data_IF_282709236158
#
_entry.id   IF_282709236158
#
_cell.length_a   1.000
_cell.length_b   1.000
_cell.length_c   1.000
_cell.angle_alpha   90.00
_cell.angle_beta   90.00
_cell.angle_gamma   90.00
#
_symmetry.space_group_name_H-M   'P 1'
#
loop_
_entity.id
_entity.type
_entity.pdbx_description
1 polymer ?
2 water ?
#
# COMPACT_ATOMS: atom_id res chain seq x y z
N UNK A 1 -4.96 22.27 0.65
CA UNK A 1 -3.92 21.31 0.21
C UNK A 1 -2.60 21.57 0.93
N UNK A 2 -1.80 20.53 1.11
CA UNK A 2 -0.48 20.65 1.76
C UNK A 2 0.59 19.97 0.90
N UNK A 3 1.60 20.73 0.49
CA UNK A 3 2.65 20.08 -0.33
C UNK A 3 3.79 19.69 0.58
N UNK A 4 4.30 18.47 0.36
CA UNK A 4 5.41 17.90 1.09
C UNK A 4 6.48 17.45 0.10
N UNK A 5 7.69 18.01 0.22
CA UNK A 5 8.77 17.55 -0.65
C UNK A 5 9.87 16.88 0.20
N UNK A 6 9.89 17.09 1.52
CA UNK A 6 10.87 16.42 2.37
C UNK A 6 10.70 14.93 2.16
N UNK A 7 11.77 14.18 2.05
CA UNK A 7 11.71 12.76 1.71
C UNK A 7 10.81 11.98 2.66
N UNK A 8 10.91 12.31 3.97
CA UNK A 8 10.16 11.60 5.00
C UNK A 8 9.07 12.44 5.61
N UNK A 9 8.62 13.45 4.91
CA UNK A 9 7.54 14.30 5.38
C UNK A 9 6.17 13.60 5.33
N UNK A 10 5.31 13.98 6.27
CA UNK A 10 3.96 13.45 6.31
C UNK A 10 2.99 14.55 6.80
N UNK A 11 1.72 14.27 6.50
CA UNK A 11 0.65 15.14 6.96
C UNK A 11 -0.62 14.28 7.10
N UNK A 12 -1.67 14.88 7.65
CA UNK A 12 -2.90 14.12 7.88
C UNK A 12 -4.05 14.70 7.08
N UNK A 13 -4.99 13.86 6.62
CA UNK A 13 -6.11 14.34 5.82
C UNK A 13 -7.43 13.84 6.42
N UNK A 14 -8.53 14.58 6.20
CA UNK A 14 -9.80 14.08 6.77
C UNK A 14 -9.69 13.75 8.24
N UNK A 15 -8.82 14.33 9.07
CA UNK A 15 -8.64 13.96 10.45
C UNK A 15 -8.40 12.49 10.73
N UNK A 16 -7.98 11.66 9.76
CA UNK A 16 -7.82 10.26 10.04
C UNK A 16 -6.76 9.54 9.23
N UNK A 17 -6.27 10.10 8.10
CA UNK A 17 -5.28 9.23 7.40
C UNK A 17 -3.95 9.99 7.32
N UNK A 18 -2.87 9.25 7.17
CA UNK A 18 -1.57 9.96 7.03
C UNK A 18 -1.16 9.89 5.56
N UNK A 19 -0.74 11.02 5.04
CA UNK A 19 -0.19 11.04 3.67
C UNK A 19 1.34 11.06 3.86
N UNK A 20 2.10 10.21 3.17
CA UNK A 20 3.56 10.21 3.35
C UNK A 20 4.26 10.29 2.00
N UNK A 21 5.24 11.17 1.91
CA UNK A 21 6.03 11.27 0.67
C UNK A 21 6.81 9.98 0.52
N UNK A 22 7.50 9.53 1.57
CA UNK A 22 8.18 8.25 1.67
C UNK A 22 9.12 7.99 0.51
N UNK A 23 10.04 8.96 0.30
CA UNK A 23 10.98 8.90 -0.84
C UNK A 23 12.26 8.24 -0.36
N UNK A 24 12.14 6.95 -0.03
CA UNK A 24 13.23 6.21 0.56
C UNK A 24 14.26 5.69 -0.44
N UNK A 25 13.93 5.60 -1.71
CA UNK A 25 14.83 4.94 -2.67
C UNK A 25 15.32 5.73 -3.86
N UNK A 26 15.36 7.05 -3.66
CA UNK A 26 15.78 7.96 -4.74
C UNK A 26 16.41 9.19 -4.11
N UNK A 27 17.32 9.88 -4.81
CA UNK A 27 17.83 11.14 -4.33
C UNK A 27 17.29 12.35 -5.09
N UNK A 28 16.54 12.09 -6.14
CA UNK A 28 16.00 13.18 -6.96
C UNK A 28 14.70 13.65 -6.27
N UNK A 29 14.33 14.88 -6.52
CA UNK A 29 13.18 15.47 -5.89
C UNK A 29 11.90 14.67 -6.10
N UNK A 30 11.11 14.51 -5.06
CA UNK A 30 9.76 13.97 -5.19
C UNK A 30 8.89 14.73 -4.17
N UNK A 31 7.70 15.12 -4.56
CA UNK A 31 6.78 15.83 -3.69
C UNK A 31 5.37 15.21 -3.87
N UNK A 32 4.62 15.27 -2.78
CA UNK A 32 3.21 14.88 -2.85
C UNK A 32 2.41 16.09 -2.32
N UNK A 33 1.18 16.19 -2.78
CA UNK A 33 0.29 17.24 -2.27
C UNK A 33 -0.93 16.56 -1.72
N UNK A 34 -1.13 16.63 -0.42
CA UNK A 34 -2.29 16.07 0.27
C UNK A 34 -3.50 16.93 -0.03
N UNK A 35 -4.61 16.23 -0.35
CA UNK A 35 -5.84 16.96 -0.68
C UNK A 35 -6.84 16.63 0.42
N UNK A 36 -8.09 17.03 0.20
CA UNK A 36 -9.09 16.71 1.22
C UNK A 36 -9.28 15.21 1.34
N UNK A 37 -9.31 14.50 0.21
CA UNK A 37 -9.57 13.06 0.30
C UNK A 37 -8.45 12.12 -0.09
N UNK A 38 -7.27 12.65 -0.43
CA UNK A 38 -6.18 11.74 -0.81
C UNK A 38 -4.92 12.58 -1.06
N UNK A 39 -4.24 12.25 -2.14
CA UNK A 39 -3.02 13.01 -2.42
C UNK A 39 -2.69 12.86 -3.89
N UNK A 40 -1.84 13.76 -4.39
CA UNK A 40 -1.33 13.59 -5.74
C UNK A 40 0.20 13.66 -5.69
N UNK A 41 0.83 12.95 -6.60
CA UNK A 41 2.29 13.05 -6.76
C UNK A 41 2.52 14.28 -7.60
N UNK A 42 3.15 15.34 -7.05
CA UNK A 42 3.28 16.54 -7.90
C UNK A 42 4.65 16.72 -8.48
N UNK A 43 5.64 15.99 -8.02
CA UNK A 43 6.95 15.94 -8.66
C UNK A 43 7.52 14.55 -8.36
N UNK A 44 8.17 13.90 -9.32
CA UNK A 44 8.76 12.60 -9.04
C UNK A 44 9.91 12.38 -10.04
N UNK A 45 10.99 13.11 -9.84
CA UNK A 45 12.09 13.06 -10.79
C UNK A 45 12.89 11.80 -10.62
N UNK A 46 13.68 11.50 -11.68
CA UNK A 46 14.57 10.35 -11.56
C UNK A 46 13.96 9.04 -12.04
N UNK A 47 14.90 8.11 -12.23
CA UNK A 47 14.49 6.77 -12.71
C UNK A 47 15.30 5.72 -11.98
N UNK A 48 14.65 4.65 -11.53
CA UNK A 48 15.34 3.55 -10.89
C UNK A 48 15.20 2.35 -11.84
N UNK A 49 16.25 1.58 -11.93
CA UNK A 49 16.28 0.40 -12.80
C UNK A 49 15.12 -0.52 -12.48
N UNK A 50 14.39 -0.98 -13.49
CA UNK A 50 13.19 -1.79 -13.27
C UNK A 50 13.38 -3.20 -12.74
N UNK A 51 14.59 -3.66 -12.63
CA UNK A 51 14.92 -4.96 -12.06
C UNK A 51 15.28 -4.87 -10.59
N UNK A 52 15.17 -3.65 -10.02
CA UNK A 52 15.46 -3.39 -8.63
C UNK A 52 14.28 -2.74 -7.90
N UNK A 53 14.61 -2.18 -6.73
CA UNK A 53 13.57 -1.52 -5.92
C UNK A 53 13.12 -0.25 -6.64
N UNK A 54 11.88 0.14 -6.34
CA UNK A 54 11.32 1.37 -6.87
C UNK A 54 11.95 2.58 -6.16
N UNK A 55 11.58 3.77 -6.62
CA UNK A 55 12.17 4.97 -6.00
C UNK A 55 11.59 5.28 -4.63
N UNK A 56 10.35 4.84 -4.38
CA UNK A 56 9.63 5.32 -3.22
C UNK A 56 8.27 4.65 -3.13
N UNK A 57 7.50 5.00 -2.12
CA UNK A 57 6.13 4.53 -1.98
C UNK A 57 5.31 5.63 -1.37
N UNK A 58 5.01 6.69 -2.14
CA UNK A 58 4.14 7.77 -1.73
C UNK A 58 2.76 7.14 -1.58
N UNK A 59 2.15 7.43 -0.41
CA UNK A 59 0.92 6.73 -0.06
C UNK A 59 0.18 7.35 1.09
N UNK A 60 -1.04 6.83 1.26
CA UNK A 60 -1.90 7.29 2.38
C UNK A 60 -2.26 6.07 3.21
N UNK A 61 -2.36 6.21 4.55
CA UNK A 61 -2.58 5.01 5.34
C UNK A 61 -3.39 5.29 6.62
N UNK A 62 -4.00 4.20 7.02
CA UNK A 62 -4.70 4.13 8.32
C UNK A 62 -3.85 3.14 9.11
N UNK A 63 -3.46 3.52 10.34
CA UNK A 63 -2.68 2.57 11.13
C UNK A 63 -1.35 3.17 11.58
N UNK A 64 -0.43 2.30 11.91
CA UNK A 64 0.87 2.71 12.47
C UNK A 64 1.97 2.21 11.55
N UNK A 65 2.78 3.15 11.05
CA UNK A 65 3.89 2.86 10.18
C UNK A 65 5.17 3.49 10.76
N UNK A 66 6.02 2.69 11.35
CA UNK A 66 7.26 3.19 11.98
C UNK A 66 7.05 4.38 12.88
N UNK A 67 6.21 4.17 13.91
CA UNK A 67 5.90 5.08 14.99
C UNK A 67 4.83 6.10 14.60
N UNK A 68 4.61 6.29 13.30
CA UNK A 68 3.67 7.27 12.80
C UNK A 68 2.28 6.66 12.69
N UNK A 69 1.38 6.98 13.63
CA UNK A 69 0.03 6.42 13.66
C UNK A 69 -1.00 7.47 13.28
N UNK A 70 -1.89 7.11 12.35
CA UNK A 70 -2.90 8.07 11.91
C UNK A 70 -3.75 8.46 13.10
N UNK A 71 -4.32 9.65 13.05
CA UNK A 71 -5.09 10.20 14.16
C UNK A 71 -6.31 9.33 14.44
N UNK A 72 -6.41 8.83 15.68
CA UNK A 72 -7.52 8.02 16.12
C UNK A 72 -7.68 6.66 15.47
N UNK A 73 -6.60 6.05 15.00
CA UNK A 73 -6.72 4.75 14.35
C UNK A 73 -7.16 3.70 15.37
N UNK A 74 -7.88 2.71 14.86
CA UNK A 74 -8.30 1.56 15.63
C UNK A 74 -7.25 0.46 15.54
N UNK A 75 -6.20 0.68 14.71
CA UNK A 75 -5.14 -0.29 14.56
C UNK A 75 -3.97 0.11 15.45
N UNK A 76 -3.13 -0.83 15.80
CA UNK A 76 -3.26 -2.23 15.45
C UNK A 76 -4.42 -2.91 16.18
N UNK A 77 -5.13 -3.75 15.45
CA UNK A 77 -6.28 -4.48 16.01
C UNK A 77 -6.08 -5.97 15.80
N UNK A 78 -6.54 -6.79 16.74
CA UNK A 78 -6.38 -8.23 16.61
C UNK A 78 -7.45 -8.76 15.64
N UNK A 79 -6.99 -9.60 14.75
CA UNK A 79 -7.72 -10.04 13.58
C UNK A 79 -8.96 -10.85 13.92
N UNK A 80 -8.89 -11.54 15.07
CA UNK A 80 -10.06 -12.34 15.46
C UNK A 80 -11.10 -11.47 16.10
N UNK A 81 -10.89 -10.19 16.27
CA UNK A 81 -11.92 -9.31 16.82
C UNK A 81 -12.55 -8.51 15.69
N UNK A 82 -12.04 -8.73 14.49
CA UNK A 82 -12.49 -7.93 13.33
C UNK A 82 -13.58 -8.68 12.54
N UNK A 83 -14.72 -8.03 12.43
CA UNK A 83 -15.80 -8.62 11.61
C UNK A 83 -15.58 -8.26 10.14
N UNK A 84 -14.96 -7.08 9.96
CA UNK A 84 -14.71 -6.55 8.62
C UNK A 84 -13.71 -5.39 8.67
N UNK A 85 -12.93 -5.26 7.59
CA UNK A 85 -11.99 -4.14 7.50
C UNK A 85 -12.15 -3.53 6.09
N UNK A 86 -13.23 -2.87 5.83
CA UNK A 86 -13.53 -2.34 4.51
C UNK A 86 -12.54 -1.24 4.13
N UNK A 87 -12.21 -1.23 2.84
CA UNK A 87 -11.37 -0.10 2.41
C UNK A 87 -11.85 0.26 1.03
N UNK A 88 -11.75 1.53 0.65
CA UNK A 88 -12.10 1.93 -0.71
C UNK A 88 -11.05 2.91 -1.25
N UNK A 89 -10.97 2.89 -2.57
CA UNK A 89 -10.01 3.74 -3.26
C UNK A 89 -10.47 4.12 -4.67
N UNK A 90 -10.04 5.31 -5.08
CA UNK A 90 -10.23 5.88 -6.39
C UNK A 90 -8.83 6.33 -6.83
N UNK A 91 -8.24 5.68 -7.81
CA UNK A 91 -6.90 6.00 -8.29
C UNK A 91 -6.95 6.83 -9.59
N UNK A 92 -5.96 7.71 -9.68
CA UNK A 92 -5.84 8.55 -10.91
C UNK A 92 -4.54 8.10 -11.57
N UNK A 93 -4.63 7.60 -12.81
CA UNK A 93 -3.42 7.12 -13.49
C UNK A 93 -2.98 8.05 -14.63
N UNK A 94 -1.70 7.97 -14.99
CA UNK A 94 -1.21 8.83 -16.08
C UNK A 94 -0.35 7.95 -16.97
N UNK A 95 -0.17 8.38 -18.23
CA UNK A 95 0.53 7.53 -19.18
C UNK A 95 2.04 7.60 -19.32
N UNK A 96 2.77 8.51 -18.69
CA UNK A 96 4.21 8.49 -18.93
C UNK A 96 5.10 8.18 -17.73
N UNK A 97 4.65 7.18 -16.98
CA UNK A 97 5.44 6.77 -15.80
C UNK A 97 5.50 5.25 -15.84
N UNK A 98 6.57 4.78 -15.25
CA UNK A 98 6.77 3.36 -15.01
C UNK A 98 6.46 3.16 -13.51
N UNK A 99 5.40 2.39 -13.22
CA UNK A 99 5.05 2.29 -11.79
C UNK A 99 4.00 1.20 -11.54
N UNK A 100 3.76 0.93 -10.26
CA UNK A 100 2.55 0.19 -9.92
C UNK A 100 1.73 1.07 -8.98
N UNK A 101 0.44 0.78 -8.95
CA UNK A 101 -0.52 1.37 -8.02
C UNK A 101 -0.82 0.21 -7.05
N UNK A 102 -0.53 0.38 -5.77
CA UNK A 102 -0.64 -0.77 -4.90
C UNK A 102 -1.03 -0.40 -3.48
N UNK A 103 -1.69 -1.40 -2.88
CA UNK A 103 -1.92 -1.33 -1.44
C UNK A 103 -0.79 -2.14 -0.78
N UNK A 104 -0.37 -1.72 0.41
CA UNK A 104 0.55 -2.47 1.26
C UNK A 104 -0.25 -2.67 2.58
N UNK A 105 -0.53 -3.91 2.95
CA UNK A 105 -1.31 -4.23 4.17
C UNK A 105 -0.36 -5.04 5.06
N UNK A 106 -0.15 -4.50 6.28
CA UNK A 106 0.90 -5.19 7.08
C UNK A 106 0.28 -5.95 8.26
N UNK A 107 0.86 -7.12 8.44
CA UNK A 107 0.34 -7.95 9.56
C UNK A 107 1.51 -8.37 10.46
N UNK A 108 1.18 -8.57 11.74
CA UNK A 108 2.25 -8.99 12.66
C UNK A 108 1.62 -9.75 13.83
N UNK A 109 2.41 -10.58 14.47
CA UNK A 109 1.99 -11.30 15.67
C UNK A 109 1.83 -10.42 16.88
N UNK A 110 2.39 -9.20 16.90
CA UNK A 110 2.28 -8.29 18.02
C UNK A 110 1.55 -7.01 17.61
N UNK A 111 1.08 -6.21 18.56
CA UNK A 111 0.38 -4.97 18.20
C UNK A 111 1.45 -3.94 17.88
N UNK A 112 2.08 -4.12 16.72
CA UNK A 112 3.22 -3.36 16.29
C UNK A 112 2.88 -1.96 15.82
N UNK A 113 3.54 -0.99 16.47
CA UNK A 113 3.35 0.41 16.10
C UNK A 113 4.63 0.94 15.46
N UNK A 114 5.71 0.19 15.57
CA UNK A 114 7.02 0.56 15.06
C UNK A 114 7.84 -0.66 14.67
N UNK A 115 8.82 -0.46 13.78
CA UNK A 115 9.67 -1.60 13.43
C UNK A 115 8.99 -2.40 12.30
N UNK A 116 9.75 -3.30 11.71
CA UNK A 116 9.33 -4.06 10.55
C UNK A 116 8.24 -5.05 10.98
N UNK A 117 7.15 -5.07 10.23
CA UNK A 117 6.06 -6.00 10.49
C UNK A 117 6.39 -7.32 9.81
N UNK A 118 5.89 -8.41 10.38
CA UNK A 118 6.26 -9.74 9.89
C UNK A 118 5.88 -10.10 8.48
N UNK A 119 4.63 -9.79 8.07
CA UNK A 119 4.17 -10.19 6.74
C UNK A 119 3.50 -9.01 6.00
N UNK A 120 3.87 -8.88 4.74
CA UNK A 120 3.31 -7.80 3.94
C UNK A 120 2.45 -8.39 2.82
N UNK A 121 1.22 -7.81 2.72
CA UNK A 121 0.35 -8.15 1.62
C UNK A 121 0.35 -6.97 0.64
N UNK A 122 0.61 -7.28 -0.63
CA UNK A 122 0.60 -6.19 -1.68
C UNK A 122 -0.49 -6.49 -2.66
N UNK A 123 -1.31 -5.44 -2.93
CA UNK A 123 -2.36 -5.57 -3.95
C UNK A 123 -2.10 -4.57 -5.12
N UNK A 124 -1.69 -5.13 -6.24
CA UNK A 124 -1.38 -4.30 -7.41
C UNK A 124 -2.63 -4.01 -8.23
N UNK A 125 -3.11 -2.77 -8.23
CA UNK A 125 -4.26 -2.30 -8.96
C UNK A 125 -3.90 -1.90 -10.38
N UNK A 126 -2.60 -1.61 -10.62
CA UNK A 126 -2.19 -1.27 -12.00
C UNK A 126 -0.68 -1.42 -12.09
N UNK A 127 -0.20 -1.74 -13.28
CA UNK A 127 1.24 -1.96 -13.50
C UNK A 127 1.59 -1.44 -14.90
N UNK A 128 2.47 -0.46 -14.98
CA UNK A 128 2.92 0.07 -16.27
C UNK A 128 4.45 -0.03 -16.29
N UNK A 129 4.97 -0.83 -17.22
CA UNK A 129 6.42 -1.01 -17.34
C UNK A 129 6.84 -2.44 -17.00
N UNK A 130 8.09 -2.75 -17.25
CA UNK A 130 8.66 -4.08 -17.04
C UNK A 130 9.08 -4.29 -15.60
N UNK A 131 8.08 -4.23 -14.72
CA UNK A 131 8.28 -4.42 -13.28
C UNK A 131 7.48 -5.63 -12.84
N UNK A 132 7.91 -6.23 -11.73
CA UNK A 132 7.16 -7.36 -11.19
C UNK A 132 7.28 -7.35 -9.67
N UNK A 133 6.35 -8.04 -9.02
CA UNK A 133 6.31 -8.11 -7.57
C UNK A 133 7.57 -8.83 -7.02
N UNK A 134 7.75 -8.76 -5.72
CA UNK A 134 8.79 -9.43 -4.96
C UNK A 134 8.53 -10.93 -5.07
N UNK A 135 9.55 -11.75 -5.23
CA UNK A 135 9.39 -13.20 -5.16
C UNK A 135 9.02 -13.80 -6.51
N UNK A 136 8.27 -14.89 -6.49
CA UNK A 136 7.86 -15.58 -7.69
C UNK A 136 6.36 -15.90 -7.72
N UNK A 137 5.83 -16.06 -8.91
CA UNK A 137 4.42 -16.32 -9.15
C UNK A 137 4.04 -17.69 -8.65
N UNK A 138 2.92 -17.83 -7.95
CA UNK A 138 2.55 -19.15 -7.43
C UNK A 138 1.19 -19.60 -7.95
N UNK A 139 0.49 -18.88 -8.79
CA UNK A 139 -0.77 -19.30 -9.42
C UNK A 139 -1.84 -18.22 -9.25
N UNK A 140 -3.11 -18.49 -9.54
CA UNK A 140 -4.13 -17.47 -9.35
C UNK A 140 -4.95 -17.69 -8.08
N UNK A 141 -5.76 -16.68 -7.74
CA UNK A 141 -6.65 -16.83 -6.57
C UNK A 141 -7.79 -15.83 -6.78
N UNK A 142 -8.98 -16.24 -6.39
CA UNK A 142 -10.14 -15.36 -6.46
C UNK A 142 -10.27 -14.77 -5.07
N UNK A 143 -10.16 -13.45 -4.94
CA UNK A 143 -10.31 -12.76 -3.66
C UNK A 143 -11.27 -11.58 -3.87
N UNK A 144 -12.33 -11.52 -3.08
CA UNK A 144 -13.25 -10.37 -3.17
C UNK A 144 -14.04 -10.34 -4.45
N UNK A 145 -14.22 -11.47 -5.13
CA UNK A 145 -14.95 -11.48 -6.41
C UNK A 145 -14.14 -11.25 -7.67
N UNK A 146 -12.82 -11.01 -7.53
CA UNK A 146 -11.92 -10.71 -8.62
C UNK A 146 -10.74 -11.74 -8.59
N UNK A 147 -10.17 -11.94 -9.75
CA UNK A 147 -9.09 -12.88 -9.96
C UNK A 147 -7.73 -12.15 -10.00
N UNK A 148 -6.78 -12.73 -9.30
CA UNK A 148 -5.47 -12.17 -9.09
C UNK A 148 -4.37 -13.21 -9.39
N UNK A 149 -3.26 -12.69 -9.93
CA UNK A 149 -2.09 -13.61 -9.99
C UNK A 149 -1.36 -13.44 -8.69
N UNK A 150 -1.03 -14.47 -7.93
CA UNK A 150 -0.38 -14.37 -6.64
C UNK A 150 1.13 -14.62 -6.76
N UNK A 151 1.89 -13.82 -6.09
CA UNK A 151 3.33 -13.93 -5.91
C UNK A 151 3.71 -14.01 -4.46
N UNK A 152 4.76 -14.79 -4.06
CA UNK A 152 5.24 -14.81 -2.70
C UNK A 152 6.79 -14.79 -2.68
N UNK A 153 7.38 -14.21 -1.66
CA UNK A 153 8.85 -14.17 -1.61
C UNK A 153 9.26 -13.39 -0.40
N UNK A 154 10.51 -13.10 -0.21
CA UNK A 154 10.92 -12.36 1.01
C UNK A 154 11.71 -11.19 0.46
N UNK A 155 11.33 -9.96 0.79
CA UNK A 155 11.89 -8.75 0.26
C UNK A 155 13.17 -8.22 0.89
N UNK A 156 13.61 -8.91 1.94
CA UNK A 156 14.76 -8.45 2.74
C UNK A 156 14.34 -8.60 4.21
N UNK A 157 13.80 -7.54 4.81
CA UNK A 157 13.35 -7.58 6.20
C UNK A 157 12.09 -8.39 6.48
N UNK A 158 11.41 -8.96 5.48
CA UNK A 158 10.20 -9.72 5.73
C UNK A 158 9.55 -10.43 4.56
N UNK A 159 8.49 -11.21 4.82
CA UNK A 159 7.75 -11.92 3.80
C UNK A 159 6.67 -11.05 3.09
N UNK A 160 6.54 -11.27 1.80
CA UNK A 160 5.62 -10.50 0.94
C UNK A 160 4.79 -11.38 0.03
N UNK A 161 3.43 -11.23 0.14
CA UNK A 161 2.50 -11.98 -0.69
C UNK A 161 1.74 -10.96 -1.59
N UNK A 162 1.92 -11.05 -2.87
CA UNK A 162 1.29 -10.04 -3.76
C UNK A 162 0.19 -10.62 -4.60
N UNK A 163 -0.89 -9.82 -4.74
CA UNK A 163 -2.06 -10.14 -5.56
C UNK A 163 -2.14 -9.11 -6.68
N UNK A 164 -1.89 -9.55 -7.91
CA UNK A 164 -1.82 -8.67 -9.05
C UNK A 164 -3.01 -8.69 -9.98
N UNK A 165 -3.60 -7.51 -10.23
CA UNK A 165 -4.75 -7.43 -11.14
C UNK A 165 -4.28 -7.63 -12.58
N UNK A 166 -5.11 -8.30 -13.38
CA UNK A 166 -4.87 -8.54 -14.78
C UNK A 166 -4.85 -7.28 -15.62
N UNK A 167 -5.67 -6.29 -15.28
CA UNK A 167 -5.70 -5.03 -16.02
C UNK A 167 -6.02 -3.94 -15.03
N UNK A 168 -5.87 -2.68 -15.39
CA UNK A 168 -6.04 -1.60 -14.44
C UNK A 168 -7.38 -1.54 -13.72
N UNK A 169 -7.29 -1.39 -12.39
CA UNK A 169 -8.47 -1.16 -11.57
C UNK A 169 -8.34 0.29 -11.08
N UNK A 170 -9.21 1.14 -11.61
CA UNK A 170 -9.16 2.54 -11.18
C UNK A 170 -9.95 2.82 -9.93
N UNK A 171 -10.87 1.95 -9.51
CA UNK A 171 -11.62 2.25 -8.28
C UNK A 171 -12.23 0.95 -7.77
N UNK A 172 -12.20 0.74 -6.46
CA UNK A 172 -12.74 -0.49 -5.88
C UNK A 172 -13.06 -0.29 -4.40
N UNK A 173 -14.04 -1.06 -3.91
CA UNK A 173 -14.34 -1.10 -2.47
C UNK A 173 -14.28 -2.56 -2.09
N UNK A 174 -13.57 -2.88 -1.01
CA UNK A 174 -13.41 -4.29 -0.72
C UNK A 174 -13.16 -4.54 0.74
N UNK A 175 -13.09 -5.78 1.17
CA UNK A 175 -12.81 -6.07 2.57
C UNK A 175 -11.36 -6.57 2.64
N UNK A 176 -10.52 -5.83 3.35
CA UNK A 176 -9.11 -6.17 3.55
C UNK A 176 -8.99 -7.54 4.21
N UNK A 177 -10.02 -7.97 4.98
CA UNK A 177 -9.96 -9.28 5.63
C UNK A 177 -10.01 -10.38 4.58
N UNK A 178 -10.57 -10.12 3.37
CA UNK A 178 -10.57 -11.20 2.39
C UNK A 178 -9.12 -11.54 2.01
N UNK A 179 -8.28 -10.51 1.84
CA UNK A 179 -6.87 -10.76 1.49
C UNK A 179 -6.11 -11.34 2.69
N UNK A 180 -6.43 -10.94 3.88
CA UNK A 180 -5.82 -11.45 5.11
C UNK A 180 -6.16 -12.95 5.17
N UNK A 181 -7.45 -13.31 4.93
CA UNK A 181 -7.76 -14.73 4.94
C UNK A 181 -6.99 -15.54 3.92
N UNK A 182 -6.76 -14.99 2.71
CA UNK A 182 -5.98 -15.68 1.71
C UNK A 182 -4.50 -15.81 2.12
N UNK A 183 -4.06 -14.91 2.96
CA UNK A 183 -2.67 -14.90 3.45
C UNK A 183 -2.54 -15.92 4.58
N UNK A 184 -3.51 -15.92 5.47
CA UNK A 184 -3.56 -16.94 6.54
C UNK A 184 -3.59 -18.31 5.90
N UNK A 185 -4.35 -18.53 4.83
CA UNK A 185 -4.49 -19.79 4.13
C UNK A 185 -3.19 -20.20 3.44
N UNK A 186 -2.32 -19.24 3.16
CA UNK A 186 -1.03 -19.64 2.59
C UNK A 186 0.04 -19.73 3.67
N UNK A 187 -0.26 -19.75 4.95
CA UNK A 187 0.73 -19.88 6.02
C UNK A 187 1.61 -18.72 6.37
N UNK A 188 1.19 -17.49 6.06
CA UNK A 188 1.99 -16.29 6.32
C UNK A 188 1.43 -15.40 7.38
N UNK A 189 0.39 -15.83 8.06
CA UNK A 189 -0.16 -15.11 9.20
C UNK A 189 -1.06 -16.09 9.94
N UNK A 190 -1.63 -15.72 11.07
CA UNK A 190 -2.53 -16.58 11.81
C UNK A 190 -3.69 -15.68 12.20
N UNK A 191 -4.81 -16.28 12.62
CA UNK A 191 -6.01 -15.49 12.90
C UNK A 191 -5.99 -14.57 14.08
N UNK A 192 -5.01 -14.80 14.95
CA UNK A 192 -4.88 -13.95 16.12
C UNK A 192 -3.71 -12.98 15.99
N UNK A 193 -3.36 -12.70 14.73
CA UNK A 193 -2.33 -11.70 14.47
C UNK A 193 -3.02 -10.35 14.45
N UNK A 194 -2.16 -9.35 14.25
CA UNK A 194 -2.66 -7.99 14.29
C UNK A 194 -2.58 -7.42 12.86
N UNK A 195 -3.59 -6.60 12.59
CA UNK A 195 -3.51 -5.82 11.36
C UNK A 195 -2.89 -4.51 11.87
N UNK A 196 -1.72 -4.17 11.32
CA UNK A 196 -1.09 -2.93 11.82
C UNK A 196 -1.20 -1.70 10.91
N UNK A 197 -1.34 -1.85 9.60
CA UNK A 197 -1.64 -0.70 8.78
C UNK A 197 -2.25 -1.18 7.43
N UNK A 198 -3.00 -0.26 6.87
CA UNK A 198 -3.61 -0.44 5.52
C UNK A 198 -3.17 0.83 4.76
N UNK A 199 -2.27 0.62 3.78
CA UNK A 199 -1.76 1.76 3.02
C UNK A 199 -2.07 1.61 1.54
N UNK A 200 -2.23 2.74 0.85
CA UNK A 200 -2.43 2.64 -0.60
C UNK A 200 -1.71 3.83 -1.24
N UNK A 201 -1.07 3.54 -2.39
CA UNK A 201 -0.35 4.61 -3.09
C UNK A 201 0.30 4.00 -4.33
N UNK A 202 1.51 4.41 -4.63
CA UNK A 202 2.17 3.98 -5.88
C UNK A 202 3.61 3.67 -5.55
N UNK A 203 4.18 2.74 -6.29
CA UNK A 203 5.63 2.53 -6.30
C UNK A 203 6.07 2.97 -7.70
N UNK A 204 6.70 4.12 -7.88
CA UNK A 204 7.16 4.60 -9.17
C UNK A 204 8.61 4.27 -9.42
N UNK A 205 8.94 3.87 -10.65
CA UNK A 205 10.34 3.57 -10.98
C UNK A 205 10.86 4.69 -11.89
N UNK A 206 10.00 5.19 -12.76
CA UNK A 206 10.36 6.29 -13.67
C UNK A 206 9.27 7.33 -13.65
N UNK A 207 9.62 8.61 -13.51
CA UNK A 207 8.60 9.67 -13.40
C UNK A 207 7.56 9.36 -12.33
N UNK A 208 6.31 9.74 -12.51
CA UNK A 208 5.28 9.50 -11.46
C UNK A 208 4.41 10.69 -11.16
N UNK A 209 4.89 11.88 -11.56
CA UNK A 209 4.10 13.09 -11.36
C UNK A 209 2.76 12.95 -12.08
N UNK A 210 1.68 13.33 -11.43
CA UNK A 210 0.35 13.21 -12.05
C UNK A 210 -0.46 12.05 -11.45
N UNK A 211 0.26 11.03 -10.98
CA UNK A 211 -0.42 9.91 -10.30
C UNK A 211 -1.12 10.46 -9.06
N UNK A 212 -2.30 9.92 -8.77
CA UNK A 212 -3.05 10.38 -7.62
C UNK A 212 -3.88 9.29 -6.94
N UNK A 213 -4.13 9.56 -5.67
CA UNK A 213 -5.09 8.78 -4.88
C UNK A 213 -6.22 9.81 -4.72
N UNK A 214 -7.28 9.68 -5.52
CA UNK A 214 -8.33 10.71 -5.45
C UNK A 214 -9.11 10.57 -4.17
N UNK A 215 -9.32 9.33 -3.71
CA UNK A 215 -10.04 9.17 -2.46
C UNK A 215 -9.60 7.83 -1.86
N UNK A 216 -9.67 7.77 -0.55
CA UNK A 216 -9.28 6.56 0.18
C UNK A 216 -10.10 6.50 1.46
N UNK A 217 -10.47 5.30 1.86
CA UNK A 217 -11.07 5.07 3.17
C UNK A 217 -10.58 3.74 3.68
N UNK A 218 -10.47 3.62 4.98
CA UNK A 218 -10.05 2.38 5.63
C UNK A 218 -10.58 2.42 7.07
N UNK A 219 -11.45 1.48 7.42
CA UNK A 219 -12.02 1.36 8.75
C UNK A 219 -11.95 -0.10 9.18
N UNK A 220 -12.29 -0.33 10.46
CA UNK A 220 -12.31 -1.68 11.01
C UNK A 220 -13.61 -1.84 11.80
N UNK A 221 -14.30 -2.94 11.55
CA UNK A 221 -15.55 -3.24 12.27
C UNK A 221 -15.23 -4.36 13.22
N UNK A 222 -15.53 -4.17 14.50
CA UNK A 222 -15.18 -5.19 15.49
C UNK A 222 -16.42 -5.82 16.13
#
# INVERSE_FOLDING_TARGET
DTTICEPFGTTTIQGRYVVQNNRWGSTAPQCVTATDTGFRVTQADGSAPTNGAPKSYPSVFNGCHYTNCSPGTDLPVRLDTVSAAPSSISYGFVDGAVYNASYDIWLDPTARTDGVNQTEIMIWFNRVGPIQPIGSPVGTASVGGRTWEVWSGGNGSNDVLSFVAPSAISGWSFDVMDFVRATVARGLAENDWYLTSVQAGFEPWQNGAGLAVNSFSSTVETGTPGGTDPGDPG
#
